data_IF_822175815977
#
_entry.id   IF_822175815977
#
_cell.length_a   1.000
_cell.length_b   1.000
_cell.length_c   1.000
_cell.angle_alpha   90.00
_cell.angle_beta   90.00
_cell.angle_gamma   90.00
#
_symmetry.space_group_name_H-M   'P 1'
#
loop_
_entity.id
_entity.type
_entity.pdbx_description
1 polymer ?
#
# COMPACT_ATOMS: atom_id res chain seq x y z
N UNK A 1 8.94 15.86 46.08
CA UNK A 1 9.34 14.71 44.68
C UNK A 1 7.83 14.96 44.37
N UNK A 2 7.37 15.23 43.53
CA UNK A 2 5.83 15.49 43.00
C UNK A 2 6.17 14.20 41.47
N UNK A 3 5.06 13.22 42.03
CA UNK A 3 5.55 12.35 40.80
C UNK A 3 4.75 12.62 39.90
N UNK A 4 5.29 12.36 38.49
CA UNK A 4 5.13 12.65 36.95
C UNK A 4 3.59 11.71 37.07
N UNK A 5 2.51 12.51 36.67
CA UNK A 5 1.09 11.55 36.21
C UNK A 5 1.63 10.44 35.61
N UNK A 6 1.26 9.16 35.74
CA UNK A 6 1.32 8.41 34.25
C UNK A 6 0.39 8.98 33.21
N UNK A 7 0.47 8.81 32.07
CA UNK A 7 0.06 9.30 30.83
C UNK A 7 -1.24 8.95 30.72
N UNK A 8 -2.34 9.60 30.35
CA UNK A 8 -3.69 8.80 30.62
C UNK A 8 -3.92 8.05 29.85
N UNK A 9 -4.54 6.74 30.18
CA UNK A 9 -4.66 6.16 29.38
C UNK A 9 -5.85 5.99 28.05
N UNK A 10 -5.16 5.64 27.44
CA UNK A 10 -5.67 5.92 25.75
C UNK A 10 -7.35 5.63 25.94
N UNK A 11 -8.36 6.43 25.07
CA UNK A 11 -9.34 5.64 24.70
C UNK A 11 -9.84 4.29 24.54
N UNK A 12 -10.51 3.57 25.13
CA UNK A 12 -10.61 2.55 24.80
C UNK A 12 -11.40 2.19 23.28
N UNK A 13 -11.60 3.18 22.53
CA UNK A 13 -11.74 2.61 21.25
C UNK A 13 -10.64 3.40 20.29
N UNK A 14 -9.86 3.69 20.70
CA UNK A 14 -8.43 3.52 20.26
C UNK A 14 -7.39 2.63 20.62
N UNK A 15 -7.79 1.67 21.24
CA UNK A 15 -6.57 0.34 21.31
C UNK A 15 -6.55 -0.48 20.09
N UNK A 16 -5.82 -1.16 19.63
CA UNK A 16 -6.13 -1.78 18.82
C UNK A 16 -6.50 -3.55 19.04
N UNK A 17 -7.47 -4.19 18.26
CA UNK A 17 -8.03 -5.22 18.93
C UNK A 17 -6.79 -6.51 18.69
N UNK A 18 -6.89 -7.69 19.64
CA UNK A 18 -6.33 -8.37 19.40
C UNK A 18 -6.82 -9.79 20.13
N UNK A 19 -7.81 -10.21 18.90
CA UNK A 19 -8.93 -11.14 19.20
C UNK A 19 -8.66 -12.32 17.58
N UNK A 20 -7.20 -13.54 18.04
CA UNK A 20 -7.57 -13.99 16.82
C UNK A 20 -7.91 -15.67 16.93
N UNK A 21 -8.78 -15.96 16.03
CA UNK A 21 -9.12 -17.88 16.35
C UNK A 21 -8.09 -18.33 15.31
N UNK A 22 -8.37 -19.80 15.86
CA UNK A 22 -7.68 -20.69 15.93
C UNK A 22 -7.28 -20.71 14.31
N UNK A 23 -8.32 -20.84 13.53
CA UNK A 23 -7.96 -20.85 11.94
C UNK A 23 -7.33 -20.07 11.84
N UNK A 24 -7.40 -18.50 12.32
CA UNK A 24 -6.32 -17.48 11.51
C UNK A 24 -4.63 -17.92 12.32
N UNK A 25 -4.74 -17.95 13.26
CA UNK A 25 -3.64 -18.59 14.39
C UNK A 25 -2.93 -19.33 13.28
N UNK A 26 -3.22 -20.51 13.13
CA UNK A 26 -3.02 -21.93 11.75
C UNK A 26 -2.52 -21.23 10.73
N UNK A 27 -3.66 -20.48 9.94
CA UNK A 27 -3.46 -19.68 8.37
C UNK A 27 -2.28 -18.87 8.60
N UNK A 28 -1.69 -18.43 9.60
CA UNK A 28 -0.55 -17.40 9.55
C UNK A 28 0.67 -17.85 9.99
N UNK A 29 0.56 -19.45 10.67
CA UNK A 29 1.42 -20.10 10.92
C UNK A 29 1.84 -20.58 9.38
N UNK A 30 1.38 -21.00 8.96
CA UNK A 30 1.60 -21.66 7.10
C UNK A 30 1.77 -20.84 6.76
N UNK A 31 1.23 -20.04 6.36
CA UNK A 31 1.82 -18.77 5.69
C UNK A 31 3.18 -18.30 6.25
N UNK A 32 3.77 -17.83 7.05
CA UNK A 32 4.81 -17.83 7.68
C UNK A 32 5.93 -18.71 6.97
N UNK A 33 5.68 -19.79 7.47
CA UNK A 33 6.35 -21.39 6.99
C UNK A 33 6.68 -21.20 5.75
N UNK A 34 6.04 -20.58 4.64
CA UNK A 34 6.32 -20.65 3.18
C UNK A 34 7.12 -19.44 2.95
N UNK A 35 7.24 -18.30 3.63
CA UNK A 35 8.34 -17.28 3.59
C UNK A 35 9.81 -17.65 3.66
N UNK A 36 10.02 -17.54 2.27
CA UNK A 36 11.67 -17.81 1.78
C UNK A 36 12.88 -17.56 2.98
N UNK A 37 13.56 -18.62 3.62
CA UNK A 37 14.50 -18.44 4.44
C UNK A 37 15.26 -16.72 4.55
N UNK A 38 15.56 -16.64 3.21
CA UNK A 38 16.28 -15.52 2.96
C UNK A 38 15.50 -14.24 2.63
N UNK A 39 14.39 -14.07 3.00
CA UNK A 39 13.23 -12.94 2.49
C UNK A 39 13.86 -12.03 3.85
N UNK A 40 13.73 -10.77 3.37
CA UNK A 40 13.85 -9.49 4.81
C UNK A 40 13.17 -8.59 4.44
N UNK A 41 11.82 -8.27 5.11
CA UNK A 41 10.90 -7.21 4.79
C UNK A 41 11.65 -5.82 4.62
N UNK A 42 12.98 -5.42 5.55
CA UNK A 42 13.76 -4.41 4.88
C UNK A 42 14.19 -3.95 4.20
N UNK A 43 15.15 -5.12 3.15
CA UNK A 43 15.52 -5.19 2.14
C UNK A 43 14.34 -4.71 1.12
N UNK A 44 13.57 -5.97 1.11
CA UNK A 44 11.95 -5.71 0.11
C UNK A 44 11.70 -4.37 -0.09
N UNK A 45 11.22 -3.77 1.62
CA UNK A 45 10.78 -1.84 0.80
C UNK A 45 11.94 -1.05 0.50
N UNK A 46 13.41 -1.28 1.60
CA UNK A 46 14.52 -0.69 0.96
C UNK A 46 14.46 -0.85 -0.35
N UNK A 47 14.90 -2.02 -1.40
CA UNK A 47 14.78 -2.02 -3.09
C UNK A 47 13.38 -0.61 -3.30
N UNK A 48 11.96 -1.38 -3.03
CA UNK A 48 11.19 -0.56 -3.39
C UNK A 48 11.13 0.84 -3.33
N UNK A 49 11.49 1.60 -1.91
CA UNK A 49 11.73 3.27 -1.81
C UNK A 49 13.10 3.82 -3.27
N UNK A 50 14.28 2.46 -3.06
CA UNK A 50 15.29 3.20 -3.23
C UNK A 50 15.09 3.16 -4.95
N UNK A 51 14.63 2.03 -5.46
CA UNK A 51 14.15 2.68 -6.97
C UNK A 51 12.97 3.59 -7.24
N UNK A 52 12.39 3.45 -6.12
CA UNK A 52 10.92 4.52 -6.44
C UNK A 52 11.67 6.15 -6.18
N UNK A 53 12.41 6.41 -5.48
CA UNK A 53 13.25 7.74 -5.11
C UNK A 53 14.06 8.12 -6.48
N UNK A 54 14.59 7.11 -6.94
CA UNK A 54 15.75 6.98 -7.87
C UNK A 54 14.82 7.49 -9.12
N UNK A 55 13.77 7.10 -9.43
CA UNK A 55 12.66 7.41 -10.71
C UNK A 55 12.49 8.93 -10.39
N UNK A 56 12.10 8.77 -9.31
CA UNK A 56 11.58 10.34 -9.11
C UNK A 56 12.38 11.40 -9.14
N UNK A 57 13.48 10.83 -8.46
CA UNK A 57 14.92 12.04 -8.27
C UNK A 57 15.54 12.13 -9.82
N UNK A 58 15.58 10.71 -10.98
CA UNK A 58 15.68 10.90 -12.11
C UNK A 58 15.06 11.65 -12.98
N UNK A 59 13.15 11.59 -12.93
CA UNK A 59 12.37 12.22 -13.96
C UNK A 59 12.75 14.20 -13.48
N UNK A 60 12.82 14.18 -12.08
CA UNK A 60 12.77 15.91 -11.48
C UNK A 60 14.25 16.26 -12.20
N UNK A 61 15.27 15.64 -12.64
CA UNK A 61 16.45 16.28 -12.95
C UNK A 61 16.61 16.20 -14.25
N UNK A 62 15.12 15.47 -15.40
CA UNK A 62 15.52 16.08 -16.30
C UNK A 62 14.84 17.34 -16.77
N UNK A 63 13.64 17.63 -15.79
CA UNK A 63 12.52 18.33 -16.23
C UNK A 63 13.81 19.74 -15.97
N UNK A 64 12.94 20.88 -17.08
CA UNK A 64 13.21 22.48 -17.51
C UNK A 64 12.57 23.39 -17.23
N UNK A 65 12.40 24.24 -16.43
CA UNK A 65 11.57 25.37 -16.15
C UNK A 65 10.01 24.96 -16.23
N UNK A 66 9.68 23.51 -15.54
CA UNK A 66 8.32 23.37 -15.63
C UNK A 66 7.42 24.40 -14.57
N UNK A 67 5.83 24.68 -14.85
CA UNK A 67 5.15 25.90 -14.53
C UNK A 67 3.98 25.11 -14.68
N UNK A 68 2.90 25.59 -15.27
CA UNK A 68 1.48 25.06 -15.26
C UNK A 68 1.67 23.16 -15.39
N UNK A 69 2.58 22.25 -16.13
CA UNK A 69 3.01 21.39 -15.75
C UNK A 69 2.62 20.42 -14.33
N UNK A 70 2.82 21.19 -13.44
CA UNK A 70 2.65 20.66 -12.07
C UNK A 70 1.49 20.31 -11.62
N UNK A 71 0.26 21.09 -12.39
CA UNK A 71 -0.97 20.87 -12.21
C UNK A 71 -1.62 19.81 -13.13
N UNK A 72 -0.47 19.03 -13.54
CA UNK A 72 -1.15 17.80 -14.02
C UNK A 72 -0.87 16.60 -12.54
N UNK A 73 -0.28 16.73 -11.82
CA UNK A 73 -0.19 15.47 -10.61
C UNK A 73 -1.42 15.69 -10.24
N UNK A 74 -2.37 16.48 -10.43
CA UNK A 74 -4.22 16.83 -9.29
C UNK A 74 -4.27 15.58 -10.24
N UNK A 75 -5.09 15.63 -11.97
CA UNK A 75 -5.61 14.37 -12.49
C UNK A 75 -4.93 13.34 -12.43
N UNK A 76 -3.57 13.02 -12.81
CA UNK A 76 -3.09 11.77 -12.87
C UNK A 76 -3.23 11.52 -11.56
N UNK A 77 -2.99 11.83 -10.17
CA UNK A 77 -2.90 11.39 -8.85
C UNK A 77 -4.88 10.98 -8.62
N UNK A 78 -5.71 11.79 -8.94
CA UNK A 78 -6.97 11.42 -9.26
C UNK A 78 -7.31 9.60 -9.69
N UNK A 79 -7.26 9.81 -11.33
CA UNK A 79 -7.07 8.94 -12.05
C UNK A 79 -6.09 7.40 -11.68
N UNK A 80 -5.26 7.74 -10.67
CA UNK A 80 -4.34 6.91 -9.97
C UNK A 80 -4.93 6.16 -9.15
N UNK A 81 -5.66 7.00 -8.46
CA UNK A 81 -6.95 6.63 -6.95
C UNK A 81 -8.11 5.42 -7.70
N UNK A 82 -8.16 6.09 -8.71
CA UNK A 82 -9.56 5.52 -9.51
C UNK A 82 -9.07 4.32 -9.76
N UNK A 83 -7.96 4.39 -10.79
CA UNK A 83 -7.25 2.51 -10.90
C UNK A 83 -7.19 1.74 -9.78
N UNK A 84 -6.59 2.46 -8.73
CA UNK A 84 -6.28 1.44 -7.52
C UNK A 84 -7.86 1.14 -7.19
N UNK A 85 -8.72 1.57 -6.47
CA UNK A 85 -10.02 1.33 -6.60
C UNK A 85 -10.31 0.36 -7.67
N UNK A 86 -10.66 0.52 -9.07
CA UNK A 86 -11.03 -0.22 -9.89
C UNK A 86 -10.42 -1.67 -10.60
N UNK A 87 -8.34 -2.24 -10.03
CA UNK A 87 -7.98 -3.08 -9.97
C UNK A 87 -8.53 -3.81 -8.21
N UNK A 88 -8.60 -2.81 -7.00
CA UNK A 88 -8.50 -3.56 -5.85
C UNK A 88 -10.02 -3.86 -6.15
N UNK A 89 -11.34 -3.46 -6.41
CA UNK A 89 -12.77 -4.20 -6.91
C UNK A 89 -12.67 -5.50 -7.49
N UNK A 90 -12.50 -4.98 -8.72
CA UNK A 90 -13.01 -5.61 -9.84
C UNK A 90 -11.52 -6.73 -10.31
N UNK A 91 -10.24 -6.90 -9.58
CA UNK A 91 -8.85 -8.13 -10.05
C UNK A 91 -8.67 -8.40 -8.74
N UNK A 92 -8.45 -7.59 -7.74
CA UNK A 92 -8.35 -8.24 -6.47
C UNK A 92 -9.20 -8.63 -5.61
N UNK A 93 -10.10 -8.60 -5.33
CA UNK A 93 -11.58 -8.93 -4.87
C UNK A 93 -12.30 -10.07 -5.67
N UNK A 94 -11.70 -10.21 -6.92
CA UNK A 94 -12.86 -10.89 -7.89
C UNK A 94 -11.62 -11.87 -8.68
N UNK A 95 -11.98 -13.03 -8.36
CA UNK A 95 -11.67 -14.09 -9.75
C UNK A 95 -11.19 -13.74 -11.41
N UNK A 96 -10.37 -13.67 -11.79
CA UNK A 96 -10.44 -13.27 -13.57
C UNK A 96 -9.36 -14.39 -13.78
N UNK A 97 -9.77 -15.54 -14.52
CA UNK A 97 -9.80 -16.38 -15.37
C UNK A 97 -8.33 -16.02 -16.17
N UNK A 98 -7.76 -15.36 -15.59
CA UNK A 98 -5.83 -14.79 -16.68
C UNK A 98 -4.79 -15.20 -15.40
N UNK A 99 -4.01 -16.18 -15.53
CA UNK A 99 -3.03 -16.24 -15.09
C UNK A 99 -2.26 -15.12 -14.27
N UNK A 100 -1.64 -14.17 -14.79
CA UNK A 100 -1.46 -12.73 -14.21
C UNK A 100 -2.55 -12.50 -12.95
N UNK A 101 -3.60 -12.08 -13.47
CA UNK A 101 -4.97 -11.67 -12.59
C UNK A 101 -5.02 -12.40 -11.37
N UNK A 102 -5.00 -13.78 -11.51
CA UNK A 102 -5.34 -14.74 -10.91
C UNK A 102 -4.35 -14.40 -9.42
N UNK A 103 -2.79 -14.65 -10.04
CA UNK A 103 -1.91 -14.53 -9.14
C UNK A 103 -2.29 -13.32 -7.99
N UNK A 104 -2.66 -12.14 -8.37
CA UNK A 104 -3.10 -11.08 -7.28
C UNK A 104 -4.29 -11.20 -6.74
N UNK A 105 -4.98 -11.75 -7.29
CA UNK A 105 -6.26 -12.16 -6.59
C UNK A 105 -6.18 -13.03 -5.64
N UNK A 106 -5.42 -14.44 -5.48
CA UNK A 106 -4.55 -15.08 -5.03
C UNK A 106 -3.95 -14.57 -3.60
N UNK A 107 -2.69 -13.46 -3.91
CA UNK A 107 -2.52 -12.57 -2.86
C UNK A 107 -3.05 -11.96 -2.44
N UNK A 108 -4.09 -11.54 -2.68
CA UNK A 108 -4.77 -10.48 -2.05
C UNK A 108 -6.55 -11.08 -1.25
N UNK A 109 -7.19 -11.57 -1.46
CA UNK A 109 -7.78 -12.07 -1.30
C UNK A 109 -7.71 -13.47 -0.63
N UNK A 110 -6.98 -14.07 -1.37
CA UNK A 110 -6.99 -15.67 -0.56
C UNK A 110 -5.77 -15.24 0.30
N UNK A 111 -4.68 -14.13 -0.15
CA UNK A 111 -3.45 -14.34 1.60
C UNK A 111 -4.39 -12.88 2.82
N UNK A 112 -3.79 -12.15 2.03
CA UNK A 112 -3.96 -10.55 2.91
C UNK A 112 -4.94 -10.82 3.79
N UNK A 113 -6.07 -11.06 3.00
CA UNK A 113 -7.83 -11.12 3.84
C UNK A 113 -7.95 -11.97 4.21
N UNK A 114 -7.08 -13.18 4.46
CA UNK A 114 -6.98 -14.66 5.45
C UNK A 114 -6.00 -14.00 6.23
N UNK A 115 -5.18 -13.77 6.58
CA UNK A 115 -3.88 -13.39 7.83
C UNK A 115 -4.54 -12.35 8.62
N UNK A 116 -5.32 -11.14 7.88
CA UNK A 116 -5.86 -9.95 8.26
C UNK A 116 -7.00 -10.21 8.56
N UNK A 117 -7.85 -9.73 9.90
CA UNK A 117 -9.52 -9.36 10.24
C UNK A 117 -9.57 -8.61 10.68
N UNK A 118 -10.74 -7.75 10.59
CA UNK A 118 -11.31 -6.48 11.95
C UNK A 118 -10.90 -6.46 13.20
N UNK A 119 -10.41 -7.99 13.67
CA UNK A 119 -9.98 -8.41 14.93
C UNK A 119 -8.65 -8.71 15.52
N UNK A 120 -7.33 -8.84 14.02
CA UNK A 120 -6.31 -8.74 13.80
C UNK A 120 -5.89 -7.98 13.02
N UNK A 121 -5.13 -6.69 13.16
CA UNK A 121 -5.09 -6.24 11.41
C UNK A 121 -2.97 -6.08 11.38
N UNK A 122 -2.62 -6.59 12.62
CA UNK A 122 -1.12 -6.50 12.51
C UNK A 122 -0.03 -7.06 12.44
N UNK A 123 1.13 -7.52 11.84
CA UNK A 123 2.30 -7.82 11.97
C UNK A 123 3.20 -7.67 13.17
N UNK A 124 3.56 -9.19 13.71
CA UNK A 124 4.62 -9.55 14.80
C UNK A 124 5.93 -8.80 14.21
N UNK A 125 6.57 -9.37 12.99
CA UNK A 125 7.80 -9.58 12.84
C UNK A 125 7.48 -8.85 11.16
N UNK A 126 9.26 -8.24 11.18
CA UNK A 126 9.62 -7.71 9.84
C UNK A 126 9.42 -8.95 8.80
N UNK A 127 9.52 -9.78 9.08
CA UNK A 127 9.44 -11.32 7.99
C UNK A 127 8.02 -11.35 7.31
N UNK A 128 6.95 -10.72 7.66
CA UNK A 128 5.82 -10.98 8.03
C UNK A 128 5.66 -9.31 6.73
N UNK A 129 5.79 -8.49 6.62
CA UNK A 129 6.16 -7.25 5.25
C UNK A 129 5.57 -8.25 4.27
N UNK A 130 5.79 -9.15 3.81
CA UNK A 130 5.73 -9.64 2.62
C UNK A 130 4.28 -9.71 2.15
N UNK A 131 3.44 -9.39 3.68
CA UNK A 131 1.97 -9.79 3.15
C UNK A 131 1.38 -8.09 3.54
N UNK A 132 2.01 -7.38 3.49
CA UNK A 132 1.55 -6.21 3.38
C UNK A 132 1.82 -5.92 1.97
N UNK A 133 3.49 -5.69 1.98
CA UNK A 133 3.82 -4.80 0.31
C UNK A 133 3.77 -5.51 -0.92
N UNK A 134 3.02 -5.10 -1.66
CA UNK A 134 3.28 -5.27 -3.14
C UNK A 134 4.38 -6.06 -3.68
N UNK A 135 4.69 -7.28 -4.16
CA UNK A 135 5.85 -7.79 -4.56
C UNK A 135 6.73 -6.00 -5.32
N UNK A 136 8.10 -6.40 -5.10
CA UNK A 136 8.86 -5.14 -6.06
C UNK A 136 8.75 -5.79 -7.67
N UNK A 137 8.43 -6.73 -8.16
CA UNK A 137 7.93 -6.77 -9.44
C UNK A 137 6.47 -5.98 -9.72
N UNK A 138 6.05 -5.36 -9.19
CA UNK A 138 4.77 -4.55 -8.94
C UNK A 138 4.74 -3.41 -9.27
N UNK A 139 6.02 -2.76 -8.74
CA UNK A 139 6.33 -1.32 -9.24
C UNK A 139 7.04 -1.15 -10.17
N UNK A 140 8.04 -2.37 -10.58
CA UNK A 140 8.40 -2.40 -12.27
C UNK A 140 7.20 -2.29 -13.26
N UNK A 141 6.39 -3.15 -12.99
CA UNK A 141 5.28 -3.34 -13.75
C UNK A 141 4.28 -1.93 -13.88
N UNK A 142 4.31 -1.26 -12.86
CA UNK A 142 3.36 0.21 -12.58
C UNK A 142 4.49 1.20 -13.67
N UNK A 143 5.41 1.09 -13.00
CA UNK A 143 6.58 2.14 -14.04
C UNK A 143 6.72 1.45 -15.76
N UNK A 144 6.79 0.20 -15.69
CA UNK A 144 6.65 0.11 -17.43
C UNK A 144 5.15 -0.18 -17.83
N UNK A 145 3.92 0.14 -17.68
CA UNK A 145 3.07 0.77 -17.67
C UNK A 145 2.94 1.94 -17.96
N UNK A 146 3.31 2.60 -17.20
CA UNK A 146 3.21 4.31 -17.12
C UNK A 146 4.23 4.94 -18.25
N UNK A 147 5.45 4.33 -18.60
CA UNK A 147 6.49 4.73 -19.55
C UNK A 147 5.99 5.16 -21.03
N UNK A 148 5.07 4.27 -21.65
CA UNK A 148 4.23 4.61 -23.22
C UNK A 148 3.15 6.04 -22.91
N UNK A 149 2.29 5.94 -22.02
CA UNK A 149 1.63 7.37 -21.38
C UNK A 149 2.79 8.54 -21.35
N UNK A 150 3.44 8.05 -20.48
CA UNK A 150 4.73 9.43 -19.96
C UNK A 150 5.59 9.66 -21.55
N UNK A 151 5.79 8.49 -22.22
CA UNK A 151 6.31 9.32 -23.46
C UNK A 151 5.65 9.89 -24.74
N UNK A 152 4.09 9.32 -24.55
CA UNK A 152 3.03 9.71 -25.63
C UNK A 152 2.68 10.70 -24.79
N UNK A 153 2.57 11.80 -23.65
CA UNK A 153 2.16 12.81 -23.26
C UNK A 153 3.17 13.97 -23.13
N UNK A 154 4.79 13.42 -22.91
CA UNK A 154 5.85 13.68 -23.68
C UNK A 154 6.22 14.65 -24.77
N UNK A 155 5.89 13.84 -25.55
CA UNK A 155 5.54 14.05 -27.25
C UNK A 155 3.79 14.89 -27.27
N UNK A 156 3.35 14.77 -26.97
CA UNK A 156 1.92 15.43 -27.36
C UNK A 156 1.62 16.86 -26.90
N UNK A 157 2.12 17.03 -25.16
CA UNK A 157 2.37 18.31 -24.63
C UNK A 157 3.70 19.07 -24.74
N UNK A 158 4.82 18.00 -23.81
CA UNK A 158 6.22 18.56 -23.69
C UNK A 158 6.97 17.29 -22.64
N UNK A 159 8.20 17.63 -22.90
CA UNK A 159 8.65 16.66 -21.84
C UNK A 159 8.52 16.79 -20.39
N UNK A 160 8.42 17.99 -19.78
CA UNK A 160 7.95 18.27 -18.63
C UNK A 160 6.74 16.94 -17.99
N UNK A 161 5.51 17.20 -18.97
CA UNK A 161 4.11 16.56 -18.43
C UNK A 161 4.79 15.08 -18.29
N UNK A 162 5.60 15.01 -19.29
CA UNK A 162 5.97 13.10 -19.25
C UNK A 162 6.66 13.01 -17.71
N UNK A 163 7.46 13.70 -17.49
CA UNK A 163 7.88 13.47 -17.01
C UNK A 163 7.30 13.35 -15.41
N UNK A 164 6.23 14.77 -15.10
CA UNK A 164 5.61 14.83 -13.79
C UNK A 164 4.22 13.55 -13.98
N UNK A 165 4.29 12.87 -14.94
CA UNK A 165 3.16 11.74 -15.11
C UNK A 165 3.99 10.64 -14.52
N UNK A 166 5.13 10.31 -14.57
CA UNK A 166 5.98 9.22 -13.93
C UNK A 166 6.63 9.57 -12.79
N UNK A 167 6.24 11.30 -12.28
CA UNK A 167 6.72 11.19 -10.72
C UNK A 167 5.49 10.89 -9.79
N UNK A 168 3.94 11.33 -10.12
CA UNK A 168 2.87 11.26 -9.62
C UNK A 168 2.51 9.63 -9.37
N UNK A 169 2.71 8.71 -10.93
CA UNK A 169 2.50 7.50 -10.62
C UNK A 169 3.50 6.63 -9.71
N UNK A 170 4.90 7.32 -9.83
CA UNK A 170 5.61 6.33 -8.74
C UNK A 170 4.90 6.95 -7.59
N UNK A 171 5.16 8.33 -7.15
CA UNK A 171 4.72 8.61 -5.89
C UNK A 171 3.45 8.68 -5.10
N UNK A 172 2.88 8.12 -6.19
CA UNK A 172 1.20 7.59 -5.41
C UNK A 172 1.26 6.30 -5.05
N UNK A 173 2.29 5.36 -5.83
CA UNK A 173 2.78 3.56 -5.51
C UNK A 173 3.37 3.97 -3.85
N UNK A 174 4.19 4.91 -3.71
CA UNK A 174 5.06 4.82 -2.28
C UNK A 174 4.47 5.28 -1.23
N UNK A 175 3.09 6.08 -1.81
CA UNK A 175 2.13 6.96 -0.51
C UNK A 175 1.45 5.59 -0.24
N UNK A 176 0.50 4.63 -1.22
CA UNK A 176 -0.15 3.73 -1.32
C UNK A 176 0.58 2.47 -0.24
N UNK A 177 1.67 2.29 -0.71
CA UNK A 177 2.57 1.02 0.60
C UNK A 177 2.79 1.58 1.80
N UNK A 178 3.09 3.15 1.77
CA UNK A 178 3.32 3.58 3.38
C UNK A 178 1.85 3.22 4.07
N UNK A 179 0.75 3.70 3.18
CA UNK A 179 -0.22 4.09 4.02
C UNK A 179 -0.85 2.58 4.56
N UNK A 180 -0.65 1.89 3.59
CA UNK A 180 -1.42 -0.15 3.72
C UNK A 180 -0.58 -0.08 4.95
N UNK A 181 0.93 -0.18 4.73
CA UNK A 181 1.87 -0.75 6.00
C UNK A 181 1.39 0.23 7.14
N UNK A 182 0.95 1.49 7.38
CA UNK A 182 0.56 2.09 8.23
C UNK A 182 -0.76 1.71 8.96
N UNK A 183 -1.66 0.69 7.69
CA UNK A 183 -2.97 -0.12 7.97
C UNK A 183 -2.72 -1.33 9.26
N UNK A 184 -1.07 -1.92 9.00
CA UNK A 184 -0.89 -2.96 9.54
C UNK A 184 0.40 -3.40 10.55
N UNK A 185 0.28 -1.87 10.85
CA UNK A 185 1.72 -2.13 12.10
C UNK A 185 0.49 -1.87 13.14
N UNK A 186 1.26 -2.36 14.22
CA UNK A 186 1.06 -2.03 16.07
C UNK A 186 1.11 -0.33 16.08
N UNK A 187 -0.11 -0.33 16.59
CA UNK A 187 -0.12 1.23 16.87
C UNK A 187 0.91 1.93 17.58
N UNK A 188 1.35 3.19 17.27
CA UNK A 188 2.11 3.72 17.80
C UNK A 188 1.57 4.95 17.64
N UNK A 189 2.68 6.45 18.54
CA UNK A 189 1.98 7.73 18.68
C UNK A 189 1.80 8.12 16.54
N UNK A 190 3.00 7.78 15.72
CA UNK A 190 2.83 8.46 14.64
C UNK A 190 1.44 7.86 14.12
N UNK A 191 0.84 6.82 13.93
CA UNK A 191 -0.50 5.80 13.30
C UNK A 191 -1.37 6.56 13.77
N UNK A 192 -1.79 6.77 15.18
CA UNK A 192 -2.72 7.64 15.60
C UNK A 192 -2.95 9.60 15.74
N UNK A 193 -1.77 9.64 15.51
CA UNK A 193 -1.85 11.09 15.60
C UNK A 193 -1.80 11.82 14.04
N UNK A 194 -1.18 11.11 12.97
CA UNK A 194 -0.77 11.64 11.81
C UNK A 194 -2.17 11.70 10.84
N UNK A 195 -2.24 12.54 10.45
CA UNK A 195 -3.42 13.57 9.26
C UNK A 195 -3.96 12.35 8.33
N UNK A 196 -5.01 11.62 8.37
CA UNK A 196 -5.82 10.86 7.41
C UNK A 196 -5.24 9.71 7.41
N UNK A 197 -4.14 8.97 8.02
CA UNK A 197 -3.66 7.67 8.57
C UNK A 197 -4.44 6.95 9.54
N UNK A 198 -4.88 7.89 10.88
CA UNK A 198 -5.93 7.24 11.28
C UNK A 198 -7.47 6.55 10.69
N UNK A 199 -7.75 7.58 9.56
CA UNK A 199 -8.82 7.54 9.12
C UNK A 199 -8.89 6.58 8.11
N UNK A 200 -7.43 6.23 7.56
CA UNK A 200 -7.41 5.31 6.54
C UNK A 200 -7.42 3.73 7.24
N UNK A 201 -6.43 4.13 8.58
CA UNK A 201 -6.72 2.53 9.04
C UNK A 201 -8.40 2.04 9.78
N UNK A 202 -8.86 3.20 9.82
CA UNK A 202 -10.43 2.45 10.35
C UNK A 202 -11.70 2.04 9.21
N UNK A 203 -11.09 2.86 8.29
CA UNK A 203 -11.59 2.30 6.65
C UNK A 203 -11.08 0.87 6.57
N UNK A 204 -10.00 0.82 6.38
CA UNK A 204 -9.72 -0.31 6.16
C UNK A 204 -9.63 -1.82 6.75
N UNK A 205 -9.92 -1.53 8.23
CA UNK A 205 -10.37 -2.37 9.19
C UNK A 205 -11.56 -2.68 8.59
N UNK A 206 -12.69 -1.67 8.43
CA UNK A 206 -13.55 -2.17 8.18
C UNK A 206 -13.43 -3.00 6.60
N UNK A 207 -13.16 -2.56 5.63
CA UNK A 207 -12.37 -3.52 4.51
C UNK A 207 -12.49 -5.03 5.03
N UNK A 208 -11.31 -5.17 5.96
CA UNK A 208 -11.18 -6.78 6.11
C UNK A 208 -12.03 -7.22 6.69
N UNK A 209 -13.38 -6.80 7.08
CA UNK A 209 -14.45 -7.13 7.64
C UNK A 209 -14.81 -8.31 6.55
N UNK A 210 -15.03 -9.38 6.72
CA UNK A 210 -15.49 -10.72 5.75
C UNK A 210 -17.30 -10.50 5.36
N UNK A 211 -18.03 -10.24 5.85
CA UNK A 211 -18.63 -9.99 5.56
C UNK A 211 -19.30 -8.36 4.85
N UNK A 212 -18.28 -7.66 5.21
CA UNK A 212 -18.54 -6.08 4.49
C UNK A 212 -17.93 -6.29 2.96
N UNK A 213 -16.42 -6.77 3.11
CA UNK A 213 -15.82 -6.84 2.11
C UNK A 213 -15.96 -6.82 0.88
N UNK A 214 -17.02 -8.08 0.52
CA UNK A 214 -17.43 -9.04 -0.52
C UNK A 214 -18.93 -7.74 -1.32
N UNK A 215 -19.82 -6.89 -0.57
CA UNK A 215 -20.47 -6.35 -0.98
C UNK A 215 -20.60 -4.47 -1.03
N UNK A 216 -19.50 -4.18 -0.50
CA UNK A 216 -19.08 -2.73 0.23
C UNK A 216 -17.67 -2.23 -0.70
N UNK A 217 -17.22 -2.65 -1.07
CA UNK A 217 -15.79 -2.27 -1.93
C UNK A 217 -15.68 -0.32 -2.22
#
# INVERSE_FOLDING_TARGET
MSAIPAPAAFPEELIEKHDITERQAKFREEYKAQIHPLYSGPVHIGFIYVVGIAAIWWCVSRMQHATWEWLLVVPVFFFSNLFEWWIHKYVMHRLVDVFALRAIYDRHTRQHHQYFTEHEMTVGSTREWRIIFFPWRALLTFMAFGTPFALALGYLVNPNAGYILMVTIVGQYLIYETFHYCCHVHDNWFVRYAPFVNTIRRHHTVHHAQGIMMERN
#
